data_IF_623537404965
#
_entry.id   IF_623537404965
#
_cell.length_a   1.000
_cell.length_b   1.000
_cell.length_c   1.000
_cell.angle_alpha   90.00
_cell.angle_beta   90.00
_cell.angle_gamma   90.00
#
_symmetry.space_group_name_H-M   'P 1'
#
loop_
_entity.id
_entity.type
_entity.pdbx_description
1 polymer ?
#
# COMPACT_ATOMS: atom_id res chain seq x y z
N UNK A 1 26.18 -0.94 -39.20
CA UNK A 1 25.21 -0.12 -39.96
C UNK A 1 24.63 1.17 -38.54
N UNK A 2 25.22 1.95 -38.35
CA UNK A 2 24.78 3.16 -37.47
C UNK A 2 23.09 3.74 -37.44
N UNK A 3 22.45 3.85 -36.66
CA UNK A 3 21.20 3.89 -36.59
C UNK A 3 20.98 5.15 -37.17
N UNK A 4 19.54 5.58 -38.07
CA UNK A 4 19.54 7.18 -38.28
C UNK A 4 19.17 7.93 -36.88
N UNK A 5 19.54 8.61 -36.49
CA UNK A 5 18.88 9.62 -35.42
C UNK A 5 17.28 10.13 -35.11
N UNK A 6 16.90 10.44 -36.72
CA UNK A 6 15.75 10.41 -37.35
C UNK A 6 14.75 8.98 -36.26
N UNK A 7 15.54 8.09 -36.95
CA UNK A 7 14.49 7.13 -36.81
C UNK A 7 14.65 6.63 -35.09
N UNK A 8 15.48 7.13 -34.37
CA UNK A 8 15.80 6.85 -32.96
C UNK A 8 14.07 7.54 -31.98
N UNK A 9 14.25 8.76 -32.87
CA UNK A 9 13.46 9.71 -32.40
C UNK A 9 11.85 9.49 -32.55
N UNK A 10 11.39 9.01 -34.18
CA UNK A 10 10.43 8.63 -34.16
C UNK A 10 10.17 7.50 -33.34
N UNK A 11 10.85 5.88 -32.77
CA UNK A 11 10.75 5.23 -31.74
C UNK A 11 10.26 5.95 -30.10
N UNK A 12 11.34 6.77 -30.03
CA UNK A 12 10.98 7.51 -28.88
C UNK A 12 9.23 8.18 -28.51
N UNK A 13 9.25 8.82 -29.40
CA UNK A 13 7.97 9.27 -29.95
C UNK A 13 6.69 8.46 -29.85
N UNK A 14 7.07 7.44 -30.49
CA UNK A 14 5.85 5.82 -30.58
C UNK A 14 5.83 5.13 -29.29
N UNK A 15 7.13 5.22 -28.49
CA UNK A 15 6.96 4.46 -26.95
C UNK A 15 6.38 5.18 -26.36
N UNK A 16 6.63 6.68 -26.39
CA UNK A 16 6.07 7.30 -25.08
C UNK A 16 4.73 7.54 -24.93
N UNK A 17 4.09 7.84 -26.72
CA UNK A 17 2.81 7.71 -27.02
C UNK A 17 1.55 6.99 -26.69
N UNK A 18 2.49 5.72 -26.54
CA UNK A 18 1.79 4.44 -26.14
C UNK A 18 0.42 5.02 -24.96
N UNK A 19 -0.60 4.99 -24.76
CA UNK A 19 -1.31 4.77 -23.57
C UNK A 19 -1.09 4.32 -22.22
N UNK A 20 -0.78 4.69 -20.97
CA UNK A 20 -0.77 4.22 -20.06
C UNK A 20 -1.63 4.66 -18.97
N UNK A 21 -1.57 3.91 -18.15
CA UNK A 21 -2.37 4.55 -17.01
C UNK A 21 -1.36 5.42 -15.98
N UNK A 22 -1.89 6.59 -15.46
CA UNK A 22 -1.39 7.85 -14.89
C UNK A 22 -0.32 7.15 -13.68
N UNK A 23 -1.32 5.83 -12.98
CA UNK A 23 -0.62 5.72 -11.74
C UNK A 23 1.29 3.99 -12.58
N UNK A 24 0.84 3.97 -13.97
CA UNK A 24 2.20 3.08 -14.05
C UNK A 24 2.90 3.76 -14.52
N UNK A 25 2.93 5.18 -14.92
CA UNK A 25 3.71 5.74 -15.19
C UNK A 25 4.60 6.48 -14.54
N UNK A 26 4.06 6.59 -13.18
CA UNK A 26 4.35 7.41 -12.23
C UNK A 26 5.04 6.10 -11.37
N UNK A 27 5.31 5.05 -11.35
CA UNK A 27 5.85 4.07 -11.44
C UNK A 27 7.27 3.92 -11.88
N UNK A 28 6.73 4.15 -13.48
CA UNK A 28 8.15 3.98 -13.92
C UNK A 28 9.09 5.17 -14.01
N UNK A 29 8.97 6.22 -13.30
CA UNK A 29 9.82 7.57 -12.72
C UNK A 29 9.96 7.30 -11.86
N UNK A 30 9.40 6.78 -10.88
CA UNK A 30 10.25 6.52 -9.55
C UNK A 30 11.53 5.24 -10.31
N UNK A 31 11.17 3.97 -10.46
CA UNK A 31 12.60 3.34 -11.06
C UNK A 31 13.08 4.01 -11.79
N UNK A 32 12.97 4.45 -12.47
CA UNK A 32 13.83 5.62 -13.37
C UNK A 32 14.90 6.56 -12.41
N UNK A 33 14.34 7.55 -11.39
CA UNK A 33 14.99 8.27 -10.64
C UNK A 33 15.87 7.62 -9.35
N UNK A 34 15.51 6.45 -9.05
CA UNK A 34 15.94 5.43 -8.23
C UNK A 34 17.65 4.50 -9.12
N UNK A 35 17.49 4.13 -10.54
CA UNK A 35 18.34 4.07 -11.45
C UNK A 35 19.09 4.93 -11.53
N UNK A 36 19.00 6.03 -11.53
CA UNK A 36 19.94 6.98 -11.97
C UNK A 36 20.57 7.63 -10.38
N UNK A 37 20.06 7.85 -9.17
CA UNK A 37 20.32 7.94 -7.78
C UNK A 37 21.34 6.92 -7.67
N UNK A 38 21.15 5.68 -8.33
CA UNK A 38 21.94 4.36 -8.04
C UNK A 38 23.55 4.62 -8.51
N UNK A 39 23.96 5.47 -9.57
CA UNK A 39 25.19 5.57 -10.00
C UNK A 39 25.13 4.20 -10.74
N UNK A 40 24.72 3.18 -10.68
CA UNK A 40 24.79 1.92 -11.88
C UNK A 40 24.26 2.19 -13.50
N UNK A 41 25.12 1.49 -14.00
CA UNK A 41 24.50 1.28 -15.67
C UNK A 41 23.30 0.52 -15.48
N UNK A 42 22.48 1.26 -16.80
CA UNK A 42 21.32 0.37 -16.72
C UNK A 42 21.05 -0.67 -16.74
N UNK A 43 22.04 -1.81 -17.69
CA UNK A 43 22.04 -3.25 -17.72
C UNK A 43 22.39 -3.72 -15.97
N UNK A 44 23.56 -2.69 -15.46
CA UNK A 44 23.75 -3.45 -13.99
C UNK A 44 22.86 -3.19 -13.03
N UNK A 45 21.97 -1.99 -13.20
CA UNK A 45 20.73 -1.74 -12.30
C UNK A 45 19.98 -3.26 -13.12
N UNK A 46 19.61 -3.21 -13.99
CA UNK A 46 18.86 -4.60 -14.27
C UNK A 46 19.49 -5.69 -13.56
N UNK A 47 20.32 -5.88 -13.95
CA UNK A 47 21.00 -7.14 -13.50
C UNK A 47 21.16 -7.48 -11.70
N UNK A 48 21.28 -6.11 -10.94
CA UNK A 48 21.00 -6.28 -9.64
C UNK A 48 19.86 -6.26 -9.50
N UNK A 49 18.69 -6.17 -9.67
CA UNK A 49 17.58 -5.97 -9.55
C UNK A 49 17.17 -7.17 -9.24
N UNK A 50 17.97 -8.02 -10.84
CA UNK A 50 17.23 -9.54 -10.68
C UNK A 50 17.73 -10.25 -10.17
N UNK A 51 19.02 -9.97 -9.43
CA UNK A 51 19.72 -10.88 -8.11
C UNK A 51 18.55 -10.61 -7.09
N UNK A 52 18.32 -8.89 -6.54
CA UNK A 52 17.93 -9.39 -5.34
C UNK A 52 16.67 -9.30 -4.88
N UNK A 53 15.56 -9.40 -5.74
CA UNK A 53 13.92 -8.81 -5.59
C UNK A 53 13.93 -9.22 -7.62
N UNK A 54 14.23 -10.63 -7.59
CA UNK A 54 13.24 -10.88 -9.11
C UNK A 54 11.78 -10.42 -9.16
N UNK A 55 11.27 -10.51 -8.46
CA UNK A 55 9.36 -10.05 -8.18
C UNK A 55 9.02 -8.89 -8.79
N UNK A 56 10.17 -7.55 -8.90
CA UNK A 56 10.02 -6.48 -9.26
C UNK A 56 10.99 -6.34 -10.38
N UNK A 57 11.42 -7.27 -11.06
CA UNK A 57 12.31 -7.51 -12.45
C UNK A 57 11.82 -6.64 -13.66
N UNK A 58 10.62 -6.81 -13.93
CA UNK A 58 9.74 -6.66 -14.61
C UNK A 58 9.28 -4.98 -14.93
N UNK A 59 8.95 -4.69 -13.51
CA UNK A 59 8.73 -3.39 -13.15
C UNK A 59 9.76 -2.19 -13.11
N UNK A 60 10.95 -2.98 -12.82
CA UNK A 60 12.31 -1.88 -12.78
C UNK A 60 12.56 -1.69 -14.36
N UNK A 61 12.94 -2.56 -14.69
CA UNK A 61 13.47 -2.94 -16.34
C UNK A 61 12.37 -2.40 -17.38
N UNK A 62 11.12 -2.14 -17.23
CA UNK A 62 10.06 -1.10 -17.80
C UNK A 62 10.28 -0.08 -17.47
N UNK A 63 10.44 0.07 -15.91
CA UNK A 63 11.40 1.66 -16.04
C UNK A 63 12.23 2.24 -16.00
N UNK A 64 13.13 1.94 -16.49
CA UNK A 64 14.49 1.89 -16.80
C UNK A 64 14.03 2.49 -18.59
N UNK A 65 13.68 1.57 -19.16
CA UNK A 65 13.21 1.52 -20.54
C UNK A 65 12.39 2.64 -20.76
N UNK A 66 11.46 3.33 -20.35
CA UNK A 66 10.58 4.16 -20.19
C UNK A 66 11.59 5.84 -20.10
N UNK A 67 12.50 5.48 -19.24
CA UNK A 67 13.62 6.51 -18.76
C UNK A 67 14.15 6.68 -19.80
N UNK A 68 14.85 5.49 -20.81
CA UNK A 68 15.55 5.64 -21.52
C UNK A 68 15.51 6.97 -22.77
N UNK A 69 14.16 6.06 -23.18
CA UNK A 69 13.09 6.86 -24.26
C UNK A 69 12.88 8.08 -23.89
N UNK A 70 12.92 8.46 -23.17
CA UNK A 70 11.94 10.22 -22.46
C UNK A 70 13.77 10.69 -22.57
N UNK A 71 14.39 10.15 -21.79
CA UNK A 71 16.06 11.20 -22.02
C UNK A 71 16.64 11.24 -23.72
N UNK A 72 16.41 9.85 -24.56
CA UNK A 72 16.62 9.74 -26.14
C UNK A 72 15.98 11.11 -26.40
N UNK A 73 14.33 10.96 -26.46
CA UNK A 73 13.51 12.11 -26.77
C UNK A 73 14.28 13.45 -26.50
N UNK A 74 14.15 13.79 -25.21
CA UNK A 74 15.38 15.49 -24.25
C UNK A 74 16.50 15.66 -25.22
N UNK A 75 17.09 14.24 -25.10
CA UNK A 75 18.52 14.52 -25.79
C UNK A 75 18.73 14.98 -27.05
N UNK A 76 17.79 14.65 -28.05
CA UNK A 76 17.41 14.97 -29.62
C UNK A 76 17.32 16.04 -29.62
N UNK A 77 16.24 16.60 -28.79
CA UNK A 77 15.60 17.85 -28.82
C UNK A 77 16.61 18.97 -28.72
N UNK A 78 17.14 19.04 -27.09
CA UNK A 78 18.58 19.88 -26.91
C UNK A 78 19.51 19.49 -27.77
N UNK A 79 19.90 18.79 -28.51
CA UNK A 79 21.09 18.90 -29.32
C UNK A 79 20.40 19.48 -30.72
N UNK A 80 19.26 19.64 -31.40
CA UNK A 80 18.84 20.54 -32.50
C UNK A 80 19.08 21.86 -31.99
N UNK A 81 18.71 22.05 -30.96
CA UNK A 81 19.07 23.41 -30.12
C UNK A 81 20.25 24.29 -30.12
N UNK A 82 21.27 23.30 -29.20
CA UNK A 82 22.74 23.37 -29.39
C UNK A 82 23.54 23.54 -30.44
N UNK A 83 22.88 22.89 -31.79
CA UNK A 83 23.32 22.88 -33.15
C UNK A 83 22.76 24.04 -33.73
N UNK A 84 21.70 24.75 -33.67
CA UNK A 84 21.43 26.12 -33.70
C UNK A 84 22.36 27.32 -33.15
N UNK A 85 22.97 27.15 -32.07
CA UNK A 85 23.60 27.84 -30.70
C UNK A 85 24.88 27.45 -31.13
N UNK A 86 25.76 27.07 -31.99
CA UNK A 86 26.77 26.77 -32.42
C UNK A 86 27.58 25.77 -30.97
N UNK A 87 26.89 24.82 -30.38
CA UNK A 87 27.25 24.04 -29.38
C UNK A 87 27.62 23.13 -29.56
N UNK A 88 28.49 22.53 -30.95
CA UNK A 88 28.56 21.54 -32.14
C UNK A 88 28.89 20.03 -31.06
N UNK A 89 29.71 20.35 -30.34
CA UNK A 89 30.56 19.34 -29.43
C UNK A 89 29.44 18.85 -28.27
N UNK A 90 28.74 19.76 -27.60
CA UNK A 90 27.48 19.05 -26.89
C UNK A 90 26.62 18.45 -27.63
N UNK A 91 25.98 19.02 -28.85
CA UNK A 91 25.41 18.33 -29.58
C UNK A 91 25.52 16.81 -30.22
N UNK A 92 26.96 16.82 -30.14
CA UNK A 92 27.20 15.37 -30.35
C UNK A 92 27.49 14.52 -29.99
N UNK A 93 27.58 14.95 -28.63
CA UNK A 93 27.97 14.46 -27.47
C UNK A 93 26.61 13.76 -26.76
N UNK A 94 25.31 14.26 -26.89
CA UNK A 94 23.96 14.19 -26.92
C UNK A 94 23.50 13.18 -27.76
N UNK A 95 23.79 13.33 -29.44
CA UNK A 95 23.42 12.14 -29.90
C UNK A 95 24.08 11.20 -30.34
N UNK A 96 25.24 11.08 -29.45
CA UNK A 96 25.82 9.90 -29.17
C UNK A 96 25.18 9.46 -28.03
N UNK A 97 24.64 9.61 -26.83
CA UNK A 97 24.23 8.92 -25.83
C UNK A 97 22.49 8.88 -26.51
N UNK A 98 22.34 9.29 -26.94
CA UNK A 98 20.98 9.19 -27.56
C UNK A 98 21.02 7.59 -28.25
N UNK A 99 22.11 7.30 -28.96
CA UNK A 99 22.14 5.97 -29.79
C UNK A 99 22.61 5.29 -28.69
N UNK A 100 23.78 5.18 -27.36
CA UNK A 100 23.56 3.94 -26.90
C UNK A 100 22.76 3.85 -25.97
N UNK A 101 22.11 4.80 -25.67
CA UNK A 101 20.47 4.70 -24.69
C UNK A 101 19.75 3.54 -25.70
N UNK A 102 19.49 4.33 -27.03
CA UNK A 102 18.54 3.00 -28.19
C UNK A 102 19.18 1.31 -27.95
N UNK A 103 20.94 1.40 -27.74
CA UNK A 103 21.31 0.15 -27.53
C UNK A 103 21.19 -0.43 -26.74
N UNK A 104 21.03 -0.12 -25.31
CA UNK A 104 20.73 -0.19 -24.07
C UNK A 104 19.16 -0.64 -23.94
N UNK A 105 18.28 -0.05 -25.16
CA UNK A 105 17.27 -0.72 -24.51
C UNK A 105 16.69 -2.26 -25.48
N UNK A 106 17.72 -1.78 -26.41
CA UNK A 106 17.59 -3.45 -27.30
C UNK A 106 18.15 -4.66 -26.39
N UNK A 107 19.07 -4.33 -25.32
CA UNK A 107 19.91 -5.13 -24.62
C UNK A 107 18.94 -5.75 -23.81
N UNK A 108 18.57 -4.56 -23.02
CA UNK A 108 17.03 -4.65 -22.06
C UNK A 108 16.15 -5.30 -22.57
N UNK A 109 15.80 -5.23 -23.57
CA UNK A 109 14.39 -5.87 -23.64
C UNK A 109 14.54 -7.01 -24.58
N UNK A 110 15.53 -7.71 -24.48
CA UNK A 110 16.20 -9.13 -25.36
C UNK A 110 16.34 -10.05 -24.14
N UNK A 111 17.22 -9.14 -22.63
CA UNK A 111 17.00 -10.36 -21.36
C UNK A 111 16.05 -11.14 -21.09
N UNK A 112 16.11 -11.88 -20.68
CA UNK A 112 15.77 -12.94 -20.20
C UNK A 112 14.93 -12.58 -18.78
N UNK A 113 13.31 -13.03 -18.66
CA UNK A 113 13.05 -12.66 -17.31
C UNK A 113 13.25 -13.64 -16.52
N UNK A 114 13.76 -13.32 -15.17
CA UNK A 114 14.60 -14.26 -13.92
C UNK A 114 13.37 -15.50 -13.59
N UNK A 115 13.63 -16.34 -13.26
CA UNK A 115 12.37 -16.86 -13.01
C UNK A 115 11.71 -16.35 -11.21
N UNK A 116 10.77 -16.50 -11.02
CA UNK A 116 9.79 -15.81 -10.40
C UNK A 116 9.72 -14.52 -10.32
N UNK A 117 10.16 -13.85 -11.60
CA UNK A 117 9.50 -12.46 -12.06
C UNK A 117 8.29 -12.07 -12.09
N UNK A 118 7.93 -13.30 -12.35
CA UNK A 118 5.91 -13.14 -12.13
C UNK A 118 5.82 -13.04 -11.12
N UNK A 119 4.83 -12.52 -9.84
CA UNK A 119 4.17 -13.25 -8.81
C UNK A 119 3.14 -13.38 -9.44
N UNK A 120 2.52 -14.68 -9.38
CA UNK A 120 1.04 -15.31 -8.87
C UNK A 120 0.22 -14.37 -8.80
N UNK A 121 -0.89 -13.84 -9.65
CA UNK A 121 -1.79 -12.82 -9.17
C UNK A 121 -1.88 -13.21 -7.74
N UNK A 122 -1.92 -12.32 -7.00
CA UNK A 122 -2.62 -12.13 -5.57
C UNK A 122 -4.04 -11.92 -5.17
N UNK A 123 -4.81 -13.71 -5.18
CA UNK A 123 -6.09 -13.48 -5.15
C UNK A 123 -6.61 -12.38 -4.15
N UNK A 124 -6.56 -11.29 -4.84
CA UNK A 124 -7.18 -10.34 -3.71
C UNK A 124 -8.09 -11.02 -3.25
N UNK A 125 -8.25 -10.89 -1.94
CA UNK A 125 -9.53 -11.45 -0.51
C UNK A 125 -10.69 -10.03 -0.98
N UNK A 126 -10.68 -9.16 -1.82
CA UNK A 126 -11.55 -7.66 -2.10
C UNK A 126 -13.08 -9.15 -2.98
N UNK A 127 -12.28 -9.84 -2.87
CA UNK A 127 -13.71 -11.06 -4.67
C UNK A 127 -14.10 -11.68 -3.71
N UNK A 128 -14.10 -12.10 -2.35
CA UNK A 128 -14.51 -13.05 -1.07
C UNK A 128 -15.73 -12.67 -0.49
N UNK A 129 -15.80 -11.08 -0.79
CA UNK A 129 -17.51 -10.40 -0.30
C UNK A 129 -18.25 -10.99 -1.54
N UNK A 130 -18.06 -11.14 -2.45
CA UNK A 130 -18.92 -11.03 -3.32
C UNK A 130 -19.85 -12.31 -3.52
N UNK A 131 -21.15 -12.43 -3.74
CA UNK A 131 -21.68 -13.35 -3.59
C UNK A 131 -22.93 -13.86 -1.99
N UNK A 132 -22.53 -12.93 -0.89
CA UNK A 132 -23.00 -13.11 0.24
C UNK A 132 -24.48 -12.42 0.19
N UNK A 133 -25.07 -12.62 0.71
CA UNK A 133 -26.24 -12.04 1.27
C UNK A 133 -26.10 -10.82 2.33
N UNK A 134 -27.11 -9.93 2.66
CA UNK A 134 -26.48 -8.63 3.43
C UNK A 134 -26.16 -9.06 5.02
N UNK A 135 -27.36 -10.35 5.46
CA UNK A 135 -27.13 -10.20 6.85
C UNK A 135 -26.14 -12.03 7.03
N UNK A 136 -25.78 -12.14 5.99
CA UNK A 136 -24.32 -13.26 6.18
C UNK A 136 -24.20 -13.45 7.34
N UNK A 137 -23.58 -12.45 8.14
CA UNK A 137 -23.16 -12.49 9.18
C UNK A 137 -24.09 -12.68 10.48
N UNK A 138 -25.43 -12.35 10.31
CA UNK A 138 -26.39 -12.32 11.33
C UNK A 138 -26.49 -14.39 10.72
N UNK A 139 -26.91 -14.91 10.06
CA UNK A 139 -27.19 -15.91 9.25
C UNK A 139 -26.11 -17.18 9.86
N UNK A 140 -25.19 -16.88 9.63
CA UNK A 140 -23.83 -17.57 10.28
C UNK A 140 -23.41 -17.53 11.84
N UNK A 141 -23.87 -16.70 12.29
CA UNK A 141 -23.68 -16.31 13.85
C UNK A 141 -25.06 -17.21 14.65
N UNK A 142 -26.58 -17.00 13.90
CA UNK A 142 -27.36 -18.20 14.46
C UNK A 142 -27.19 -19.62 14.03
N UNK A 143 -26.47 -20.00 12.82
CA UNK A 143 -25.73 -21.32 12.57
C UNK A 143 -24.82 -22.02 13.40
N UNK A 144 -23.87 -21.27 14.02
CA UNK A 144 -22.81 -21.48 14.63
C UNK A 144 -23.36 -22.52 15.88
N UNK A 145 -22.52 -22.72 16.33
CA UNK A 145 -22.73 -24.12 17.86
C UNK A 145 -22.68 -22.70 18.75
N UNK A 146 -23.18 -22.86 19.67
CA UNK A 146 -23.17 -22.34 20.98
C UNK A 146 -21.56 -22.10 21.59
N UNK A 147 -20.81 -23.07 21.98
CA UNK A 147 -19.65 -22.90 22.07
C UNK A 147 -18.98 -22.33 21.70
N UNK A 148 -19.28 -21.35 20.26
CA UNK A 148 -18.82 -20.85 19.28
C UNK A 148 -19.03 -19.61 19.08
N UNK A 149 -20.38 -19.54 19.54
CA UNK A 149 -21.34 -17.71 19.17
C UNK A 149 -19.91 -16.88 19.91
N UNK A 150 -19.99 -17.02 21.02
CA UNK A 150 -18.90 -15.61 21.94
C UNK A 150 -17.45 -14.96 20.70
N UNK A 151 -17.04 -16.39 19.84
CA UNK A 151 -15.78 -16.00 19.51
C UNK A 151 -16.36 -15.88 18.06
N UNK A 152 -17.33 -15.91 17.37
CA UNK A 152 -18.06 -15.61 15.87
C UNK A 152 -18.45 -14.03 16.21
N UNK A 153 -18.98 -14.01 17.00
CA UNK A 153 -19.42 -12.34 17.53
C UNK A 153 -18.28 -11.63 17.51
N UNK A 154 -17.46 -11.83 18.31
CA UNK A 154 -15.82 -10.75 18.41
C UNK A 154 -15.58 -10.72 16.71
N UNK A 155 -15.20 -11.70 16.17
CA UNK A 155 -14.57 -11.74 15.09
C UNK A 155 -15.51 -10.78 14.18
N UNK A 156 -16.87 -10.88 13.80
CA UNK A 156 -17.44 -10.22 13.04
C UNK A 156 -17.79 -8.77 13.69
N UNK A 157 -17.97 -8.21 14.75
CA UNK A 157 -18.10 -6.69 15.51
C UNK A 157 -16.48 -6.21 15.27
N UNK A 158 -15.38 -6.85 15.65
CA UNK A 158 -14.15 -6.28 15.91
C UNK A 158 -13.27 -6.72 14.81
N UNK A 159 -13.19 -7.26 13.92
CA UNK A 159 -12.12 -7.97 12.54
C UNK A 159 -10.90 -8.35 13.48
N UNK A 160 -11.39 -8.89 14.55
CA UNK A 160 -9.75 -9.31 15.22
C UNK A 160 -9.53 -10.28 14.54
N UNK A 161 -7.34 -10.22 14.27
CA UNK A 161 -7.09 -11.25 13.73
C UNK A 161 -7.27 -12.84 14.12
N UNK A 162 -7.59 -14.15 13.59
CA UNK A 162 -7.40 -15.35 14.43
C UNK A 162 -6.36 -15.48 15.44
N UNK A 163 -4.99 -15.01 15.62
CA UNK A 163 -3.60 -14.78 15.88
C UNK A 163 -4.27 -14.09 17.65
N UNK A 164 -4.96 -13.12 16.98
CA UNK A 164 -5.72 -11.90 18.36
C UNK A 164 -6.54 -12.75 19.11
N UNK A 165 -7.31 -13.51 19.06
CA UNK A 165 -8.57 -13.99 19.13
C UNK A 165 -7.94 -15.21 19.85
N UNK A 166 -6.95 -16.11 19.79
CA UNK A 166 -6.34 -17.26 20.37
C UNK A 166 -5.47 -16.40 21.27
N UNK A 167 -4.64 -15.40 21.50
CA UNK A 167 -4.02 -14.95 22.43
C UNK A 167 -5.33 -14.70 24.11
N UNK A 168 -6.60 -14.11 23.16
CA UNK A 168 -7.79 -14.30 24.09
C UNK A 168 -8.39 -12.31 23.80
N UNK A 169 -9.44 -12.25 23.58
CA UNK A 169 -10.38 -10.90 23.77
C UNK A 169 -10.92 -10.87 24.92
N UNK A 170 -11.25 -9.65 25.27
CA UNK A 170 -11.80 -8.98 26.64
C UNK A 170 -13.41 -8.44 26.03
N UNK A 171 -13.82 -9.02 26.34
CA UNK A 171 -15.48 -8.24 26.45
C UNK A 171 -16.18 -7.73 27.68
N UNK A 172 -16.22 -6.45 27.61
CA UNK A 172 -16.47 -5.37 29.17
C UNK A 172 -17.81 -4.99 28.80
N UNK A 173 -18.89 -4.83 29.58
CA UNK A 173 -20.28 -4.42 29.15
C UNK A 173 -19.76 -3.42 30.20
N UNK A 174 -19.99 -1.81 29.54
CA UNK A 174 -19.92 -1.00 29.87
C UNK A 174 -21.51 0.12 30.40
N UNK A 175 -22.37 -0.47 29.83
CA UNK A 175 -23.84 0.02 30.51
C UNK A 175 -25.00 -0.48 29.61
N UNK A 176 -25.94 -0.06 29.48
CA UNK A 176 -26.98 -0.93 29.03
C UNK A 176 -27.23 -0.79 27.52
N UNK A 177 -26.23 -0.13 26.81
CA UNK A 177 -26.45 -0.02 25.65
C UNK A 177 -24.98 0.01 25.01
N UNK A 178 -23.64 -0.48 25.94
CA UNK A 178 -22.57 -0.19 25.39
C UNK A 178 -21.84 -1.45 26.06
N UNK A 179 -21.08 -1.85 24.88
CA UNK A 179 -19.59 -2.99 25.38
C UNK A 179 -18.68 -2.33 24.84
N UNK A 180 -17.03 -2.79 25.51
CA UNK A 180 -16.49 -2.89 24.89
C UNK A 180 -15.31 -4.03 24.78
N UNK A 181 -14.58 -4.29 23.50
CA UNK A 181 -13.93 -4.98 23.08
C UNK A 181 -12.50 -4.91 22.83
N UNK A 182 -11.40 -5.29 23.94
CA UNK A 182 -10.46 -5.36 24.18
C UNK A 182 -9.10 -6.23 23.63
N UNK A 183 -8.50 -5.64 22.54
CA UNK A 183 -7.48 -6.27 22.02
C UNK A 183 -6.36 -6.84 21.61
N UNK A 184 -5.29 -7.37 22.51
CA UNK A 184 -4.05 -7.53 21.94
C UNK A 184 -3.61 -7.58 20.43
N UNK A 185 -2.32 -7.10 20.31
CA UNK A 185 -2.18 -7.32 18.80
C UNK A 185 -0.96 -8.35 18.81
N UNK A 186 -1.69 -9.09 17.66
CA UNK A 186 -0.76 -10.40 17.30
C UNK A 186 0.53 -9.94 16.43
N UNK A 187 0.67 -9.28 15.92
CA UNK A 187 1.39 -8.39 14.60
C UNK A 187 2.00 -7.47 14.97
N UNK A 188 2.90 -7.40 16.05
CA UNK A 188 3.12 -6.00 16.57
C UNK A 188 4.97 -6.07 16.90
N UNK A 189 5.81 -5.22 16.45
CA UNK A 189 7.03 -5.14 17.02
C UNK A 189 7.36 -3.63 17.53
N UNK A 190 8.53 -3.08 17.93
CA UNK A 190 8.59 -1.57 18.10
C UNK A 190 8.16 -0.60 17.12
N UNK A 191 7.99 -1.15 16.05
CA UNK A 191 7.91 -0.12 14.64
C UNK A 191 6.55 -0.58 14.24
N UNK A 192 5.83 -1.58 14.07
CA UNK A 192 4.76 -2.32 13.80
C UNK A 192 3.57 -3.01 14.89
N UNK A 193 2.28 -2.59 13.97
CA UNK A 193 1.17 -2.85 14.92
C UNK A 193 0.44 -2.05 15.83
N UNK A 194 -0.59 -2.32 16.52
CA UNK A 194 -1.14 -1.79 17.25
C UNK A 194 -1.08 -2.67 18.80
N UNK A 195 0.17 -2.76 19.86
CA UNK A 195 0.21 -3.55 20.97
C UNK A 195 -1.16 -3.49 21.55
N UNK A 196 -2.18 -2.94 21.56
CA UNK A 196 -3.54 -3.03 22.05
C UNK A 196 -4.28 -1.92 21.15
N UNK A 197 -5.69 -2.66 21.11
CA UNK A 197 -6.54 -1.35 21.00
C UNK A 197 -7.88 -2.13 21.87
N UNK A 198 -9.00 -1.14 22.03
CA UNK A 198 -9.98 -0.87 22.72
C UNK A 198 -11.23 -0.40 21.77
N UNK A 199 -12.45 -1.09 21.44
CA UNK A 199 -13.64 -0.72 20.68
C UNK A 199 -14.90 -0.52 21.78
N UNK A 200 -15.29 0.81 21.27
CA UNK A 200 -16.47 0.55 22.17
C UNK A 200 -17.84 0.51 21.34
N UNK A 201 -18.77 -0.67 21.04
CA UNK A 201 -19.51 -0.95 20.49
C UNK A 201 -20.84 -0.77 20.95
N UNK A 202 -22.29 0.03 20.14
CA UNK A 202 -22.98 0.44 20.70
C UNK A 202 -24.27 -0.97 20.43
N UNK A 203 -25.13 -1.09 21.04
CA UNK A 203 -25.74 -2.08 21.30
C UNK A 203 -26.92 -2.31 20.00
N UNK A 204 -27.27 -1.11 20.12
CA UNK A 204 -28.12 -0.70 19.36
C UNK A 204 -28.12 -0.77 18.26
N UNK A 205 -29.37 -1.16 17.04
CA UNK A 205 -29.48 -1.40 15.65
C UNK A 205 -28.35 -2.41 15.06
N UNK A 206 -27.99 -2.98 15.98
CA UNK A 206 -26.63 -4.38 15.50
C UNK A 206 -27.07 -5.64 16.68
N UNK A 207 -28.25 -6.80 15.87
CA UNK A 207 -28.80 -7.92 16.57
C UNK A 207 -27.13 -8.48 17.16
N UNK A 208 -26.24 -8.68 16.81
CA UNK A 208 -24.92 -9.53 16.80
C UNK A 208 -24.29 -8.43 18.26
N UNK A 209 -24.73 -7.48 18.55
CA UNK A 209 -23.96 -6.71 19.75
C UNK A 209 -24.63 -6.69 20.72
N UNK A 210 -25.88 -6.70 20.59
CA UNK A 210 -27.24 -7.06 21.26
C UNK A 210 -26.84 -8.45 22.42
N UNK A 211 -26.47 -9.62 21.11
CA UNK A 211 -25.96 -11.27 21.89
C UNK A 211 -24.79 -10.86 22.63
N UNK A 212 -23.84 -10.33 21.89
CA UNK A 212 -22.75 -10.48 22.68
C UNK A 212 -22.97 -9.54 23.67
N UNK A 213 -23.72 -8.49 24.18
CA UNK A 213 -24.11 -7.74 25.22
C UNK A 213 -24.55 -9.03 26.16
N UNK A 214 -25.63 -9.61 25.73
CA UNK A 214 -26.14 -10.65 26.61
C UNK A 214 -25.40 -11.76 27.50
N UNK A 215 -24.88 -12.36 26.71
CA UNK A 215 -23.49 -13.14 26.81
C UNK A 215 -22.65 -12.63 27.69
N UNK A 216 -22.29 -11.71 27.69
CA UNK A 216 -21.18 -10.62 28.62
C UNK A 216 -21.93 -10.29 29.95
N UNK A 217 -23.08 -9.92 30.03
CA UNK A 217 -23.75 -9.55 31.15
C UNK A 217 -24.46 -10.44 31.92
N UNK A 218 -24.72 -12.12 31.51
CA UNK A 218 -24.80 -12.97 31.72
C UNK A 218 -24.05 -13.60 32.54
N UNK A 219 -22.64 -13.41 32.23
CA UNK A 219 -21.26 -13.74 33.18
C UNK A 219 -20.77 -12.98 34.13
N UNK A 220 -21.85 -11.84 34.42
CA UNK A 220 -21.05 -10.75 35.53
C UNK A 220 -20.61 -9.78 34.60
N UNK A 221 -20.93 -9.20 33.50
CA UNK A 221 -20.79 -8.07 33.02
C UNK A 221 -19.01 -7.81 32.09
N UNK A 222 -18.36 -9.18 32.05
CA UNK A 222 -17.29 -9.30 31.68
C UNK A 222 -17.21 -10.96 31.11
N UNK A 223 -16.37 -10.78 29.82
CA UNK A 223 -15.99 -12.17 29.29
C UNK A 223 -15.29 -12.22 28.46
N UNK A 224 -14.06 -13.30 28.86
CA UNK A 224 -12.58 -13.44 28.29
C UNK A 224 -12.61 -14.45 27.17
N UNK A 225 -12.62 -13.83 26.04
CA UNK A 225 -13.06 -14.62 24.45
C UNK A 225 -11.45 -15.98 23.97
N UNK A 226 -11.61 -16.25 24.02
CA UNK A 226 -10.62 -17.67 23.18
C UNK A 226 -11.00 -18.45 22.59
N UNK A 227 -10.18 -18.48 21.52
CA UNK A 227 -10.51 -19.63 20.24
C UNK A 227 -9.62 -19.71 18.97
N UNK A 228 -8.81 -21.06 19.03
CA UNK A 228 -7.58 -21.50 18.13
C UNK A 228 -7.86 -20.76 16.88
N UNK A 229 -7.00 -20.86 16.09
CA UNK A 229 -7.33 -19.90 14.53
C UNK A 229 -7.91 -21.60 13.67
N UNK A 230 -7.34 -22.77 13.77
CA UNK A 230 -7.98 -23.71 13.13
C UNK A 230 -9.16 -24.16 13.49
N UNK A 231 -9.69 -23.71 14.90
CA UNK A 231 -10.83 -24.54 15.26
C UNK A 231 -11.94 -23.04 14.79
N UNK A 232 -11.76 -21.85 14.62
CA UNK A 232 -12.51 -20.76 14.31
C UNK A 232 -12.90 -21.12 13.12
N UNK A 233 -11.56 -20.96 12.05
CA UNK A 233 -11.91 -21.39 10.39
C UNK A 233 -12.97 -22.34 10.30
N UNK A 234 -12.86 -23.66 11.24
CA UNK A 234 -13.60 -24.51 11.27
C UNK A 234 -15.18 -24.57 11.90
N UNK A 235 -15.71 -23.75 12.52
CA UNK A 235 -16.68 -23.19 12.96
C UNK A 235 -17.11 -22.60 12.33
N UNK A 236 -16.84 -21.29 11.49
CA UNK A 236 -17.17 -20.61 10.39
C UNK A 236 -17.60 -21.44 8.95
N UNK A 237 -16.53 -21.88 8.84
CA UNK A 237 -16.93 -22.67 7.59
C UNK A 237 -18.37 -23.80 8.00
N UNK A 238 -18.99 -24.87 8.56
CA UNK A 238 -19.78 -25.26 9.61
C UNK A 238 -20.57 -24.37 9.42
N UNK A 239 -20.55 -22.98 10.16
CA UNK A 239 -22.16 -22.19 10.31
C UNK A 239 -22.01 -21.90 8.78
N UNK A 240 -21.16 -21.33 7.86
CA UNK A 240 -21.61 -21.07 6.42
C UNK A 240 -22.66 -22.28 5.93
N UNK A 241 -21.67 -23.57 5.70
CA UNK A 241 -22.61 -24.21 5.60
C UNK A 241 -24.03 -24.54 5.61
N UNK A 242 -24.18 -24.88 7.36
CA UNK A 242 -25.37 -25.06 7.54
C UNK A 242 -25.96 -23.59 7.32
N UNK A 243 -26.11 -22.49 7.01
CA UNK A 243 -27.02 -21.62 6.70
C UNK A 243 -26.92 -21.88 5.51
N UNK A 244 -26.65 -22.32 4.00
CA UNK A 244 -26.50 -22.91 2.61
C UNK A 244 -25.64 -20.98 2.29
N UNK A 245 -24.45 -20.87 2.68
CA UNK A 245 -23.57 -19.81 1.85
C UNK A 245 -22.82 -20.33 2.01
N UNK A 246 -21.96 -19.57 1.19
CA UNK A 246 -20.59 -19.57 0.62
C UNK A 246 -19.55 -20.16 2.14
N UNK A 247 -18.41 -20.46 1.41
CA UNK A 247 -17.04 -20.73 2.48
C UNK A 247 -16.62 -19.32 3.26
N UNK A 248 -17.04 -18.78 4.35
CA UNK A 248 -16.31 -18.06 4.78
C UNK A 248 -15.60 -17.81 5.89
N UNK A 249 -14.57 -16.95 6.22
CA UNK A 249 -13.53 -17.22 6.87
C UNK A 249 -13.29 -15.95 7.94
N UNK A 250 -12.21 -15.71 8.79
CA UNK A 250 -12.70 -14.38 9.80
C UNK A 250 -11.51 -13.35 9.55
N UNK A 251 -11.03 -13.80 8.64
CA UNK A 251 -10.41 -12.71 7.51
C UNK A 251 -11.20 -11.75 6.49
N UNK A 252 -12.48 -12.51 5.79
CA UNK A 252 -13.71 -11.86 5.50
C UNK A 252 -14.37 -10.89 6.61
N UNK A 253 -14.57 -11.30 7.56
CA UNK A 253 -15.08 -10.41 8.64
C UNK A 253 -14.08 -9.34 8.69
N UNK A 254 -13.24 -9.37 8.54
CA UNK A 254 -12.19 -8.62 8.96
C UNK A 254 -12.26 -7.37 7.85
N UNK A 255 -12.28 -7.93 6.48
CA UNK A 255 -12.39 -7.10 5.16
C UNK A 255 -13.68 -6.17 5.26
N UNK A 256 -14.65 -6.87 5.27
CA UNK A 256 -15.93 -6.46 5.41
C UNK A 256 -16.08 -5.46 6.41
N UNK A 257 -15.96 -5.50 7.66
CA UNK A 257 -15.64 -4.15 9.20
C UNK A 257 -14.97 -3.04 8.14
N UNK A 258 -13.44 -3.53 7.81
CA UNK A 258 -13.09 -2.56 6.95
C UNK A 258 -13.92 -1.86 5.85
N UNK A 259 -14.02 -1.75 5.18
CA UNK A 259 -15.09 -1.69 3.86
C UNK A 259 -16.22 -0.99 4.05
N UNK A 260 -17.00 -1.36 5.53
CA UNK A 260 -18.06 -0.95 6.16
C UNK A 260 -18.27 0.73 6.77
N UNK A 261 -16.83 0.49 7.23
CA UNK A 261 -16.02 1.75 8.17
C UNK A 261 -15.87 3.02 7.13
N UNK A 262 -14.80 2.48 6.02
CA UNK A 262 -14.90 3.00 5.09
C UNK A 262 -16.01 3.90 4.25
N UNK A 263 -17.50 3.05 4.39
CA UNK A 263 -18.36 3.61 3.79
C UNK A 263 -19.30 4.66 4.72
N UNK A 264 -19.24 4.19 6.27
CA UNK A 264 -19.62 4.86 7.08
C UNK A 264 -19.15 6.26 7.51
N UNK A 265 -18.16 6.36 8.12
CA UNK A 265 -17.19 7.26 8.93
C UNK A 265 -16.27 8.33 7.50
N UNK A 266 -16.52 7.45 5.94
CA UNK A 266 -15.70 8.27 4.93
C UNK A 266 -14.80 8.21 4.96
N UNK A 267 -13.93 9.37 3.90
CA UNK A 267 -12.49 9.03 3.56
C UNK A 267 -11.50 10.15 4.89
N UNK A 268 -12.36 10.34 5.79
CA UNK A 268 -11.31 11.39 6.61
C UNK A 268 -10.66 10.38 7.96
N UNK A 269 -11.96 9.17 8.55
CA UNK A 269 -11.14 8.79 9.33
C UNK A 269 -10.54 7.43 8.91
N UNK A 270 -9.51 7.72 8.33
CA UNK A 270 -8.27 6.75 7.67
C UNK A 270 -7.53 6.58 9.38
N UNK A 271 -7.54 7.35 10.01
CA UNK A 271 -6.61 7.57 11.07
C UNK A 271 -7.81 6.10 12.05
N UNK A 272 -9.23 6.14 12.47
CA UNK A 272 -9.79 5.54 13.37
C UNK A 272 -9.82 4.23 12.88
N UNK A 273 -9.61 4.44 11.32
CA UNK A 273 -10.08 2.85 10.72
C UNK A 273 -8.65 1.87 10.91
N UNK A 274 -7.31 3.01 10.68
CA UNK A 274 -6.55 2.23 11.22
C UNK A 274 -6.44 1.60 12.68
N UNK A 275 -7.04 2.33 13.47
CA UNK A 275 -6.79 1.96 14.87
C UNK A 275 -8.03 0.76 15.33
N UNK A 276 -8.99 0.63 14.48
CA UNK A 276 -9.99 -0.54 14.66
C UNK A 276 -9.30 -1.70 14.17
N UNK A 277 -8.66 -1.64 12.98
CA UNK A 277 -7.98 -3.11 11.98
C UNK A 277 -6.43 -2.93 12.66
N UNK A 278 -6.08 -2.18 13.96
CA UNK A 278 -4.66 -2.31 14.69
C UNK A 278 -3.57 -2.41 13.91
N UNK A 279 -3.51 -1.32 13.17
CA UNK A 279 -2.74 -0.87 11.94
C UNK A 279 -1.87 0.62 12.77
N UNK A 280 -0.75 0.76 12.67
CA UNK A 280 0.45 2.14 12.95
C UNK A 280 0.72 3.37 12.05
N UNK A 281 -0.13 2.57 10.72
CA UNK A 281 0.25 3.75 9.10
C UNK A 281 -1.21 3.30 8.63
N UNK A 282 -2.18 4.53 8.02
CA UNK A 282 -2.78 4.77 6.97
C UNK A 282 -2.27 4.06 5.76
N UNK A 283 -1.03 3.66 5.54
CA UNK A 283 -0.73 3.19 3.93
C UNK A 283 -1.33 1.84 3.93
N UNK A 284 -1.90 0.81 4.95
CA UNK A 284 -1.84 -0.11 4.94
C UNK A 284 -3.38 -1.21 4.72
N UNK A 285 -3.62 0.55 4.95
CA UNK A 285 -5.18 0.56 4.46
C UNK A 285 -5.69 0.47 3.14
N UNK A 286 -4.94 0.40 2.17
CA UNK A 286 -5.34 0.74 0.73
C UNK A 286 -5.19 -1.17 0.37
N UNK A 287 -4.85 -1.87 1.20
CA UNK A 287 -5.24 -3.62 0.63
C UNK A 287 -6.82 -3.79 0.71
N UNK A 288 -7.46 -3.04 1.48
CA UNK A 288 -8.69 -3.59 2.73
C UNK A 288 -9.65 -2.88 1.01
N UNK A 289 -10.94 -3.05 1.41
CA UNK A 289 -11.89 -2.93 -0.27
C UNK A 289 -11.79 -1.42 0.02
N UNK A 290 -13.27 -1.14 -1.16
CA UNK A 290 -13.63 0.19 -1.68
C UNK A 290 -14.92 0.45 -1.06
N UNK A 291 -15.05 1.47 -0.71
CA UNK A 291 -16.25 2.56 -0.35
C UNK A 291 -17.22 1.94 -0.81
N UNK A 292 -17.13 1.15 -1.98
CA UNK A 292 -18.33 0.54 -3.31
C UNK A 292 -18.58 -0.84 -2.36
N UNK A 293 -17.57 -1.02 -1.43
CA UNK A 293 -18.25 -2.64 -1.07
C UNK A 293 -18.99 -2.47 0.16
N UNK A 294 -18.89 -1.53 1.02
CA UNK A 294 -19.77 -1.60 1.89
C UNK A 294 -21.47 -1.64 2.11
N UNK A 295 -22.06 -2.59 2.63
CA UNK A 295 -23.73 -2.68 2.63
C UNK A 295 -24.59 -1.66 4.11
N UNK A 296 -25.62 -1.81 3.86
CA UNK A 296 -26.11 -1.11 4.82
C UNK A 296 -26.40 -1.98 6.14
N UNK A 297 -26.10 -1.05 7.13
CA UNK A 297 -26.37 -1.73 8.32
C UNK A 297 -25.22 -2.97 8.95
N UNK A 298 -24.35 -2.22 10.03
CA UNK A 298 -24.06 -3.49 10.96
C UNK A 298 -22.67 -2.66 11.47
N UNK A 299 -22.25 -1.80 11.45
CA UNK A 299 -21.15 -1.41 12.40
C UNK A 299 -21.87 -0.29 13.35
N UNK A 300 -21.60 -0.53 15.04
CA UNK A 300 -21.87 -0.12 15.54
C UNK A 300 -20.81 0.68 16.30
N UNK A 301 -19.40 0.74 16.23
CA UNK A 301 -18.13 1.40 17.00
C UNK A 301 -18.37 2.55 16.69
N UNK A 302 -18.69 3.19 18.11
CA UNK A 302 -19.15 4.37 18.30
C UNK A 302 -17.49 4.92 19.32
N UNK A 303 -16.75 4.76 19.54
CA UNK A 303 -15.14 4.99 20.09
C UNK A 303 -14.20 3.90 19.72
N UNK A 304 -13.01 4.26 19.67
CA UNK A 304 -11.88 3.53 19.73
C UNK A 304 -10.21 4.01 20.02
N UNK A 305 -10.12 3.27 21.16
CA UNK A 305 -8.46 3.64 21.44
C UNK A 305 -7.73 2.75 20.71
N UNK A 306 -6.33 3.28 20.58
CA UNK A 306 -5.44 2.32 20.57
C UNK A 306 -4.18 2.82 20.97
N UNK A 307 -2.87 1.78 21.18
CA UNK A 307 -1.75 2.20 22.16
C UNK A 307 -1.33 3.42 21.30
N UNK A 308 -0.84 3.19 20.10
CA UNK A 308 0.36 4.17 19.56
C UNK A 308 -0.97 5.00 18.32
N UNK A 309 0.28 5.77 18.57
CA UNK A 309 -0.56 7.29 17.42
C UNK A 309 -0.08 6.71 16.00
N UNK A 310 -1.64 6.87 15.36
CA UNK A 310 -1.82 6.65 13.91
C UNK A 310 -0.77 7.52 13.14
N UNK A 311 -0.11 6.78 12.19
CA UNK A 311 1.32 7.69 11.38
C UNK A 311 0.44 7.73 10.16
N UNK A 312 0.12 9.16 9.30
CA UNK A 312 -0.65 9.16 7.89
C UNK A 312 0.93 9.12 6.94
N UNK A 313 1.10 8.44 6.14
CA UNK A 313 1.82 8.71 5.08
C UNK A 313 1.75 10.62 4.86
N UNK A 314 2.98 11.05 4.81
CA UNK A 314 2.80 12.22 4.26
C UNK A 314 3.56 12.03 2.60
N UNK A 315 2.06 12.08 1.85
CA UNK A 315 2.62 12.54 0.44
C UNK A 315 3.28 14.15 0.75
N UNK A 316 4.89 14.14 0.13
CA UNK A 316 4.53 15.41 -0.29
C UNK A 316 3.96 15.66 -1.33
N UNK A 317 2.85 16.90 -0.83
CA UNK A 317 2.17 17.46 -1.94
C UNK A 317 2.98 18.62 -2.54
N UNK A 318 3.23 18.52 -3.99
CA UNK A 318 4.25 18.63 -4.87
C UNK A 318 3.41 20.49 -4.97
N UNK A 319 3.80 21.03 -3.82
CA UNK A 319 2.56 22.58 -3.95
C UNK A 319 3.75 23.41 -4.94
N UNK A 320 3.39 23.63 -6.61
CA UNK A 320 3.61 24.66 -7.01
C UNK A 320 3.77 25.93 -6.74
N UNK A 321 4.83 26.56 -6.10
CA UNK A 321 5.48 27.76 -5.29
C UNK A 321 5.10 28.88 -6.80
N UNK A 322 4.21 29.52 -6.78
CA UNK A 322 3.67 30.20 -8.07
C UNK A 322 4.96 31.18 -7.42
N UNK A 323 5.27 31.86 -8.50
CA UNK A 323 5.75 33.06 -8.94
C UNK A 323 5.28 34.36 -7.81
N UNK A 324 6.70 34.87 -7.20
CA UNK A 324 6.94 35.89 -6.53
C UNK A 324 7.98 36.27 -6.57
N UNK A 325 8.04 37.71 -7.26
CA UNK A 325 9.00 38.68 -7.57
C UNK A 325 9.44 39.05 -6.31
N UNK A 326 11.08 38.89 -6.31
CA UNK A 326 11.63 39.70 -5.83
C UNK A 326 13.38 39.62 -6.34
N UNK A 327 13.37 40.85 -6.84
CA UNK A 327 14.84 41.50 -7.14
C UNK A 327 15.60 40.98 -5.83
N UNK A 328 16.87 40.56 -6.27
CA UNK A 328 18.14 40.60 -5.47
C UNK A 328 18.74 42.28 -5.84
N UNK A 329 18.45 42.50 -4.03
CA UNK A 329 19.22 44.12 -3.89
C UNK A 329 20.82 43.70 -3.57
N UNK A 330 21.54 44.20 -4.19
CA UNK A 330 23.41 44.32 -4.34
C UNK A 330 23.65 44.39 -3.20
N UNK A 331 24.10 43.97 -2.26
CA UNK A 331 25.40 44.30 -1.22
C UNK A 331 26.51 43.49 -1.54
N UNK A 332 27.41 44.97 -1.77
CA UNK A 332 28.88 44.68 -1.77
C UNK A 332 29.14 44.21 -0.76
N UNK A 333 30.68 43.17 -0.53
CA UNK A 333 31.36 42.82 0.09
C UNK A 333 32.71 42.63 -0.19
N UNK A 334 33.72 43.09 -0.98
CA UNK A 334 34.97 42.67 -1.08
C UNK A 334 35.57 41.78 -0.01
N UNK A 335 35.89 40.34 -0.51
CA UNK A 335 37.25 39.96 -0.44
C UNK A 335 37.73 39.13 -1.09
N UNK A 336 38.84 38.67 -1.29
CA UNK A 336 39.26 37.43 -2.43
C UNK A 336 39.49 36.07 -1.87
N UNK A 337 38.83 34.98 -2.86
CA UNK A 337 39.40 33.25 -2.34
C UNK A 337 40.89 33.36 -2.80
N UNK A 338 41.49 32.62 -1.72
CA UNK A 338 42.85 31.78 -2.14
C UNK A 338 42.10 30.19 -1.63
N UNK A 339 42.67 29.65 -3.17
CA UNK A 339 42.65 28.02 -3.25
C UNK A 339 43.79 27.61 -2.53
N UNK A 340 43.49 26.32 -1.84
CA UNK A 340 44.52 25.24 -1.27
C UNK A 340 44.47 24.32 -1.90
N UNK A 341 45.18 23.76 -2.50
CA UNK A 341 45.67 21.98 -2.82
C UNK A 341 45.09 21.59 -2.10
N UNK A 342 44.69 19.78 -2.59
CA UNK A 342 44.52 19.21 -1.99
C UNK A 342 46.02 18.06 -1.51
N UNK A 343 45.65 17.50 -0.40
CA UNK A 343 47.21 16.84 -0.26
C UNK A 343 46.61 15.31 0.12
N UNK A 344 47.65 14.11 -0.65
CA UNK A 344 47.31 13.43 -1.15
C UNK A 344 47.31 12.26 0.06
N UNK A 345 45.88 11.01 -0.23
CA UNK A 345 46.09 9.80 0.72
C UNK A 345 47.02 8.81 0.57
N UNK A 346 47.85 8.44 1.62
CA UNK A 346 48.68 7.20 1.65
C UNK A 346 47.78 6.12 2.23
N UNK A 347 47.88 4.96 1.21
CA UNK A 347 47.55 3.77 1.79
C UNK A 347 48.65 3.34 2.83
N UNK A 348 47.79 2.54 4.30
CA UNK A 348 48.72 1.43 4.84
C UNK A 348 47.49 0.51 5.30
#
# INVERSE_FOLDING_TARGET
MSIPTKVIFREANEYLGKKRARSTLDRYRREWKAAVASGLDPLDYASHAAAVDPTRYVLRRSGIIWGLWDSIRRGIVAAARNMGDGLTELATAQVNQAKWHRVVIGLLSAREVPQGAFTRKGQSKRGSLKGLPQDWRELAAEHTIPAALPAVLVTFLSGCRPAELAMGVKVHVLDAQHLTITIRGAKTNELKGQPWRRLTIATEGSELASQLWQLASAKGGALSVKRQPRTLHKNLATAAKRAGLPAICAYMARHFLASQLKKLWGKEAKQDIAMVLGHVSTRTQRAYGSTQQGRRGGVTIVNVEAARVVRTPHRPHYVKQGAVASTPEIADSDTPWTISDPTPFVFS
#
